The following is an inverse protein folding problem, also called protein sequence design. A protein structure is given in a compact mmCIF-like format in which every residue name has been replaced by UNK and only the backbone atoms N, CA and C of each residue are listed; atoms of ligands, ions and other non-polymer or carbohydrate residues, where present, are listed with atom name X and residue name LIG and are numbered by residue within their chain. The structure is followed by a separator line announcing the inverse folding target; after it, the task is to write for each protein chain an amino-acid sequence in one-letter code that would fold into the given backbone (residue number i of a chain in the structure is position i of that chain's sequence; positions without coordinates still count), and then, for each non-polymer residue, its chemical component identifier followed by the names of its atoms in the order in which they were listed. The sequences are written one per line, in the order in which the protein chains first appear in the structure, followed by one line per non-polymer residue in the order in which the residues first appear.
data_IF_618134573557
#
_entry.id   IF_618134573557
#
_cell.length_a   1.000
_cell.length_b   1.000
_cell.length_c   1.000
_cell.angle_alpha   90.00
_cell.angle_beta   90.00
_cell.angle_gamma   90.00
#
_symmetry.space_group_name_H-M   'P 1'
#
loop_
_entity.id
_entity.type
_entity.pdbx_description
1 polymer ?
#
# COMPACT_ATOMS: atom_id res chain seq x y z
N UNK A 1 -2.20 -5.60 15.08
CA UNK A 1 -3.37 -5.83 14.62
C UNK A 1 -3.11 -6.34 12.91
N UNK A 2 -4.40 -6.67 12.18
CA UNK A 2 -4.01 -7.01 10.39
C UNK A 2 -3.73 -5.86 10.32
N UNK A 3 -3.32 -5.91 8.87
CA UNK A 3 -3.18 -5.44 7.51
C UNK A 3 -3.86 -4.33 7.11
N UNK A 4 -5.57 -5.29 7.38
CA UNK A 4 -7.04 -4.38 7.45
C UNK A 4 -6.85 -3.00 8.28
N UNK A 5 -6.98 -3.98 9.48
CA UNK A 5 -7.00 -2.71 11.07
C UNK A 5 -5.80 -1.27 10.58
N UNK A 6 -4.61 -1.59 9.88
CA UNK A 6 -3.66 -0.68 9.49
C UNK A 6 -3.68 -0.17 8.94
N UNK A 7 -4.41 -0.50 7.40
CA UNK A 7 -5.49 0.77 6.42
C UNK A 7 -6.00 1.30 6.93
N UNK A 8 -7.20 1.09 7.79
CA UNK A 8 -8.23 1.36 7.90
C UNK A 8 -7.49 3.09 9.00
N UNK A 9 -6.66 2.96 9.99
CA UNK A 9 -5.98 3.33 10.66
C UNK A 9 -5.39 4.52 9.90
N UNK A 10 -4.59 3.99 8.76
CA UNK A 10 -3.95 4.89 7.64
C UNK A 10 -4.87 5.55 7.15
N UNK A 11 -6.04 5.18 6.59
CA UNK A 11 -7.00 6.18 6.09
C UNK A 11 -7.61 7.69 6.83
N UNK A 12 -8.06 7.16 7.86
CA UNK A 12 -8.46 8.20 9.47
C UNK A 12 -7.32 8.85 9.38
N UNK A 13 -6.51 8.93 9.29
CA UNK A 13 -4.93 9.55 9.53
C UNK A 13 -4.51 10.58 8.25
N UNK A 14 -5.41 10.00 7.29
CA UNK A 14 -4.56 10.79 5.79
C UNK A 14 -2.96 10.52 5.95
N UNK A 15 -2.49 9.02 6.09
CA UNK A 15 -1.06 9.11 5.96
C UNK A 15 -1.13 7.81 4.92
N UNK A 16 -1.49 8.65 3.34
CA UNK A 16 -1.58 8.53 2.05
C UNK A 16 0.12 7.72 1.80
N UNK A 17 1.11 7.87 2.59
CA UNK A 17 2.27 6.93 2.32
C UNK A 17 2.27 5.43 2.07
N UNK A 18 1.76 5.23 3.58
CA UNK A 18 1.14 4.25 4.24
C UNK A 18 -0.03 3.59 3.21
N UNK A 19 -0.73 4.14 2.97
CA UNK A 19 -1.77 3.95 2.08
C UNK A 19 -1.48 3.28 0.73
N UNK A 20 -0.47 4.38 0.27
CA UNK A 20 0.02 3.64 -1.17
C UNK A 20 1.06 2.66 -1.11
N UNK A 21 2.02 2.32 0.09
CA UNK A 21 2.35 1.31 0.21
C UNK A 21 1.68 -0.21 0.87
N UNK A 22 0.42 0.02 1.19
CA UNK A 22 -0.03 -0.97 1.51
C UNK A 22 -0.93 -1.79 0.49
N UNK A 23 -1.28 -0.77 -0.33
CA UNK A 23 -2.30 -1.23 -1.95
C UNK A 23 -1.63 -1.54 -2.82
N UNK A 24 -0.19 -1.26 -2.98
CA UNK A 24 0.60 -1.43 -3.76
C UNK A 24 1.26 -3.18 -3.43
N UNK A 25 1.19 -3.29 -2.16
CA UNK A 25 1.99 -4.99 -1.65
C UNK A 25 0.16 -5.57 -2.00
N UNK A 26 -0.65 -5.22 -1.57
CA UNK A 26 -1.89 -6.24 -1.63
C UNK A 26 -2.91 -6.25 -2.84
N UNK A 27 -2.38 -5.35 -3.72
CA UNK A 27 -3.10 -5.13 -4.88
C UNK A 27 -2.66 -5.44 -6.48
N UNK A 28 -0.93 -4.89 -6.05
CA UNK A 28 -0.56 -4.35 -7.41
C UNK A 28 0.25 -5.81 -7.24
N UNK A 29 1.51 -6.26 -5.96
CA UNK A 29 2.22 -6.84 -6.09
C UNK A 29 1.75 -8.24 -5.90
N UNK A 30 0.64 -8.27 -5.05
CA UNK A 30 -0.27 -9.39 -4.56
C UNK A 30 0.52 -10.38 -3.05
N UNK A 31 1.48 -9.73 -2.84
CA UNK A 31 2.58 -10.12 -1.90
C UNK A 31 2.02 -10.18 -0.84
N UNK A 32 0.96 -9.90 0.37
CA UNK A 32 0.17 -9.84 1.43
C UNK A 32 -1.46 -10.05 1.14
N UNK A 33 -2.15 -10.54 2.36
CA UNK A 33 -3.52 -10.09 2.72
C UNK A 33 -3.64 -9.43 3.54
N UNK A 34 -4.99 -8.93 3.21
CA UNK A 34 -5.56 -7.88 4.63
C UNK A 34 -5.79 -8.38 5.88
N UNK A 35 -5.83 -10.12 5.51
CA UNK A 35 -5.80 -10.59 7.12
C UNK A 35 -4.30 -10.78 7.36
N UNK A 36 -3.45 -10.96 6.87
CA UNK A 36 -2.20 -11.19 7.11
C UNK A 36 -1.53 -9.74 8.74
N UNK A 37 -0.85 -10.55 9.75
CA UNK A 37 -0.12 -9.76 10.79
C UNK A 37 0.17 -8.31 10.12
N UNK A 38 0.07 -7.21 10.68
CA UNK A 38 1.05 -6.50 9.80
C UNK A 38 2.30 -6.08 10.03
N UNK A 39 2.81 -6.66 11.45
CA UNK A 39 4.15 -6.64 12.04
C UNK A 39 5.59 -7.01 10.90
N UNK A 40 4.94 -7.91 9.63
CA UNK A 40 5.21 -7.98 8.99
C UNK A 40 5.63 -7.27 7.44
N UNK A 41 5.51 -6.05 7.69
CA UNK A 41 5.03 -4.91 6.61
C UNK A 41 6.52 -4.27 6.78
N UNK A 42 7.64 -4.26 7.65
CA UNK A 42 8.95 -4.23 7.65
C UNK A 42 10.03 -5.19 6.82
N UNK A 43 9.33 -6.22 6.78
CA UNK A 43 10.68 -7.19 5.92
C UNK A 43 9.53 -6.68 4.33
N UNK A 44 9.02 -6.77 3.94
CA UNK A 44 8.54 -5.98 2.59
C UNK A 44 9.31 -4.86 1.92
N UNK A 45 8.95 -3.63 2.77
CA UNK A 45 10.21 -2.72 2.95
C UNK A 45 11.62 -2.75 2.89
N UNK A 46 11.89 -3.92 3.43
CA UNK A 46 13.63 -4.24 3.22
C UNK A 46 13.72 -5.23 2.07
N UNK A 47 12.58 -6.23 1.79
CA UNK A 47 12.28 -6.97 0.45
C UNK A 47 12.92 -6.17 -0.67
N UNK A 48 12.14 -4.91 -0.82
CA UNK A 48 11.71 -4.07 -1.76
C UNK A 48 12.92 -2.78 -1.91
N UNK A 49 13.76 -2.74 -1.07
CA UNK A 49 15.10 -1.97 -0.86
C UNK A 49 15.31 -1.73 -1.99
N UNK A 50 16.08 -0.36 -2.65
CA UNK A 50 16.70 0.45 -3.76
C UNK A 50 15.46 0.64 -4.71
N UNK A 51 14.21 -0.11 -4.63
CA UNK A 51 13.22 -0.17 -6.06
C UNK A 51 12.10 0.56 -4.88
N UNK A 52 12.00 0.31 -4.28
CA UNK A 52 10.54 0.86 -3.75
C UNK A 52 9.92 2.12 -3.86
N UNK A 53 10.46 2.99 -3.87
CA UNK A 53 10.63 4.29 -3.91
C UNK A 53 10.34 4.81 -5.56
N UNK A 54 10.94 4.07 -6.40
CA UNK A 54 10.28 4.14 -7.64
C UNK A 54 9.06 3.82 -8.05
N UNK A 55 8.82 2.37 -7.70
CA UNK A 55 7.45 2.17 -7.82
C UNK A 55 6.27 2.20 -7.06
N UNK A 56 6.58 2.89 -6.08
CA UNK A 56 5.24 3.25 -5.22
C UNK A 56 4.95 4.32 -6.04
N UNK A 57 6.05 5.22 -6.39
CA UNK A 57 6.06 6.91 -7.40
C UNK A 57 5.14 6.22 -8.52
N UNK A 58 5.61 4.82 -9.34
CA UNK A 58 5.16 4.70 -10.13
C UNK A 58 3.15 3.98 -10.08
N UNK A 59 3.22 3.75 -9.08
CA UNK A 59 1.83 2.95 -8.40
C UNK A 59 1.45 4.24 -8.13
N UNK A 60 1.41 5.12 -7.64
CA UNK A 60 0.57 6.23 -7.04
C UNK A 60 0.28 7.23 -8.32
N UNK A 61 1.21 7.41 -9.30
CA UNK A 61 0.80 8.07 -10.73
C UNK A 61 -0.55 7.47 -11.16
N UNK A 62 -0.24 5.85 -11.69
CA UNK A 62 -1.38 4.92 -11.64
C UNK A 62 -2.69 5.04 -11.03
N UNK A 63 -2.54 5.13 -10.02
CA UNK A 63 -4.13 5.21 -8.99
C UNK A 63 -4.49 6.57 -8.86
N UNK A 64 -3.73 7.80 -9.39
CA UNK A 64 -3.96 9.31 -9.67
C UNK A 64 -4.59 9.46 -10.71
N UNK A 65 -3.70 8.64 -11.63
CA UNK A 65 -4.25 8.99 -13.10
C UNK A 65 -5.59 8.15 -13.61
N UNK A 66 -5.15 7.21 -12.97
CA UNK A 66 -6.96 6.37 -13.27
C UNK A 66 -7.86 6.65 -11.72
N UNK A 67 -8.01 7.57 -11.24
CA UNK A 67 -8.68 8.36 -10.71
C UNK A 67 -10.13 8.82 -10.78
N UNK A 68 -10.27 8.90 -11.66
CA UNK A 68 -11.40 9.56 -12.87
C UNK A 68 -12.68 8.64 -13.03
N UNK A 69 -12.48 7.15 -12.84
CA UNK A 69 -13.18 6.19 -12.80
C UNK A 69 -13.16 5.10 -11.85
N UNK A 70 -13.60 5.46 -10.09
CA UNK A 70 -13.86 4.80 -9.71
C UNK A 70 -14.97 5.71 -8.52
N UNK A 71 -15.95 6.06 -8.62
CA UNK A 71 -17.16 5.96 -7.96
C UNK A 71 -17.78 4.93 -8.19
N UNK A 72 -17.79 3.89 -7.29
CA UNK A 72 -19.14 3.07 -6.74
C UNK A 72 -18.90 1.93 -6.09
#
# INVERSE_FOLDING_TARGET
MTIKELYQEAVIEDFKSLIYLIEWLVYEKKAITMDRDARNIEYFTEKYRGRLNPELAAYKAKVESGGEQKVI
#
